data_IF_115333294868
#
_entry.id   IF_115333294868
#
_cell.length_a   1.000
_cell.length_b   1.000
_cell.length_c   1.000
_cell.angle_alpha   90.00
_cell.angle_beta   90.00
_cell.angle_gamma   90.00
#
_symmetry.space_group_name_H-M   'P 1'
#
loop_
_entity.id
_entity.type
_entity.pdbx_description
1 polymer ?
#
# COMPACT_ATOMS: atom_id res chain seq x y z
N UNK A 1 -6.49 1.69 -12.41
CA UNK A 1 -6.00 0.15 -12.71
C UNK A 1 -4.51 0.14 -12.49
N UNK A 2 -3.72 1.04 -13.39
CA UNK A 2 -2.21 0.51 -13.37
C UNK A 2 -1.95 0.57 -12.17
N UNK A 3 -1.78 0.90 -11.00
CA UNK A 3 -1.43 1.10 -9.92
C UNK A 3 -1.50 -0.41 -9.45
N UNK A 4 -3.17 -0.50 -9.08
CA UNK A 4 -3.42 -1.56 -8.97
C UNK A 4 -2.51 -3.06 -9.11
N UNK A 5 -2.34 -2.92 -10.29
CA UNK A 5 -2.23 -4.00 -11.16
C UNK A 5 0.04 -4.28 -10.81
N UNK A 6 0.49 -2.88 -10.58
CA UNK A 6 1.64 -2.53 -9.95
C UNK A 6 1.64 -3.18 -8.79
N UNK A 7 0.92 -2.65 -8.00
CA UNK A 7 0.71 -3.11 -6.29
C UNK A 7 0.64 -4.71 -6.16
N UNK A 8 -0.30 -5.42 -7.02
CA UNK A 8 -0.53 -6.51 -6.87
C UNK A 8 1.20 -7.50 -7.18
N UNK A 9 1.99 -7.19 -8.30
CA UNK A 9 2.66 -7.71 -8.61
C UNK A 9 4.27 -7.01 -7.80
N UNK A 10 3.72 -5.95 -7.39
CA UNK A 10 5.24 -5.98 -5.84
C UNK A 10 4.46 -7.28 -4.57
N UNK A 11 3.10 -6.96 -4.29
CA UNK A 11 3.22 -7.92 -2.97
C UNK A 11 3.35 -9.29 -3.53
N UNK A 12 3.47 -9.64 -4.35
CA UNK A 12 3.77 -11.26 -5.13
C UNK A 12 5.20 -11.64 -4.65
N UNK A 13 5.58 -10.59 -5.61
CA UNK A 13 7.55 -10.04 -5.23
C UNK A 13 7.72 -10.49 -3.85
N UNK A 14 7.55 -9.65 -2.88
CA UNK A 14 7.26 -9.49 -1.62
C UNK A 14 7.28 -10.49 -0.67
N UNK A 15 6.26 -11.69 -0.97
CA UNK A 15 5.35 -12.64 -0.24
C UNK A 15 6.50 -13.46 -0.49
N UNK A 16 7.28 -13.72 -1.86
CA UNK A 16 7.81 -14.85 -2.55
C UNK A 16 9.35 -14.64 -1.76
N UNK A 17 9.72 -13.67 -1.47
CA UNK A 17 11.08 -12.87 -0.91
C UNK A 17 11.09 -13.02 0.54
N UNK A 18 10.06 -12.96 1.45
CA UNK A 18 9.74 -13.97 2.82
C UNK A 18 9.43 -14.93 2.85
N UNK A 19 9.80 -15.86 1.67
CA UNK A 19 9.42 -17.22 2.00
C UNK A 19 8.27 -17.62 2.40
N UNK A 20 7.03 -17.08 2.23
CA UNK A 20 5.56 -17.76 2.64
C UNK A 20 5.11 -18.19 1.17
N UNK A 21 4.37 -19.32 1.75
CA UNK A 21 3.63 -20.58 1.48
C UNK A 21 2.82 -19.78 -0.11
N UNK A 22 2.61 -20.49 -1.30
CA UNK A 22 2.69 -19.92 -2.16
C UNK A 22 0.63 -19.99 -2.56
N UNK A 23 -0.02 -20.44 -1.41
CA UNK A 23 -1.64 -19.86 -0.83
C UNK A 23 -1.50 -18.48 -0.44
N UNK A 24 -0.62 -18.12 0.36
CA UNK A 24 -0.08 -16.73 1.15
C UNK A 24 0.02 -15.59 -0.40
N UNK A 25 1.16 -16.08 -1.07
CA UNK A 25 1.77 -15.45 -2.42
C UNK A 25 0.14 -14.93 -3.25
N UNK A 26 -0.59 -15.64 -3.54
CA UNK A 26 -1.72 -15.76 -4.33
C UNK A 26 -2.42 -14.56 -3.55
N UNK A 27 -2.73 -14.42 -2.44
CA UNK A 27 -3.77 -14.23 -1.22
C UNK A 27 -3.32 -12.51 -1.65
N UNK A 28 -1.86 -12.51 -1.05
CA UNK A 28 -0.79 -10.87 -1.22
C UNK A 28 -1.26 -9.98 -2.76
N UNK A 29 -0.82 -11.36 -3.53
CA UNK A 29 -1.56 -10.83 -5.20
C UNK A 29 -2.56 -10.20 -5.32
N UNK A 30 -3.46 -10.70 -4.75
CA UNK A 30 -5.24 -10.51 -4.74
C UNK A 30 -5.67 -8.78 -3.79
N UNK A 31 -4.90 -8.96 -2.29
CA UNK A 31 -4.69 -8.40 -1.56
C UNK A 31 -4.01 -7.16 -2.37
N UNK A 32 -2.72 -6.81 -2.77
CA UNK A 32 -2.46 -5.55 -3.85
C UNK A 32 -3.29 -5.13 -4.84
N UNK A 33 -4.38 -6.02 -5.22
CA UNK A 33 -4.80 -5.98 -6.55
C UNK A 33 -6.34 -4.89 -5.63
N UNK A 34 -6.98 -5.24 -4.76
CA UNK A 34 -8.03 -4.88 -4.35
C UNK A 34 -7.60 -3.88 -3.06
N UNK A 35 -6.57 -3.56 -3.03
CA UNK A 35 -6.28 -2.91 -1.59
C UNK A 35 -6.92 -1.34 -1.81
N UNK A 36 -6.63 -0.49 -3.29
CA UNK A 36 -7.65 0.52 -3.35
C UNK A 36 -9.19 0.56 -3.81
N UNK A 37 -9.50 -0.17 -3.57
CA UNK A 37 -11.55 -0.81 -4.23
C UNK A 37 -12.29 0.29 -3.93
N UNK A 38 -11.78 0.99 -2.84
CA UNK A 38 -12.80 2.23 -1.90
C UNK A 38 -12.76 3.48 -2.79
N UNK A 39 -11.39 3.56 -3.38
CA UNK A 39 -11.32 4.86 -3.95
C UNK A 39 -12.49 4.98 -5.19
N UNK A 40 -13.11 3.67 -5.66
CA UNK A 40 -14.49 4.00 -6.59
C UNK A 40 -15.57 4.93 -5.55
N UNK A 41 -15.71 4.66 -4.79
CA UNK A 41 -16.64 5.44 -3.74
C UNK A 41 -15.93 7.33 -3.52
N UNK A 42 -15.06 7.25 -4.13
CA UNK A 42 -14.74 9.00 -3.60
C UNK A 42 -15.40 9.87 -5.06
N UNK A 43 -15.12 11.21 -4.36
CA UNK A 43 -16.53 12.02 -5.20
C UNK A 43 -14.75 11.98 -6.46
N UNK A 44 -15.51 12.61 -7.97
CA UNK A 44 -13.91 12.42 -8.45
C UNK A 44 -13.56 13.74 -8.87
N UNK A 45 -14.17 14.76 -8.00
CA UNK A 45 -13.50 15.93 -8.16
C UNK A 45 -12.13 15.37 -7.07
N UNK A 46 -12.11 15.04 -6.35
CA UNK A 46 -11.17 14.54 -5.11
C UNK A 46 -10.02 13.86 -5.61
N UNK A 47 -10.57 12.64 -6.52
CA UNK A 47 -10.07 11.87 -6.62
C UNK A 47 -9.42 12.38 -7.74
N UNK A 48 -9.70 13.05 -9.08
CA UNK A 48 -8.61 13.81 -10.10
C UNK A 48 -8.47 15.09 -9.99
N UNK A 49 -8.27 16.06 -8.51
CA UNK A 49 -7.72 16.93 -8.20
C UNK A 49 -6.60 17.27 -8.36
N UNK A 50 -6.11 18.20 -9.54
CA UNK A 50 -5.10 18.11 -9.93
C UNK A 50 -4.33 19.23 -8.72
N UNK A 51 -2.81 18.98 -8.50
CA UNK A 51 -2.49 18.93 -7.27
C UNK A 51 -2.60 19.16 -5.95
N UNK A 52 -2.46 19.70 -4.76
CA UNK A 52 -2.77 19.43 -3.42
C UNK A 52 -4.19 19.58 -2.99
N UNK A 53 -4.85 18.07 -2.35
CA UNK A 53 -5.61 18.32 -1.66
C UNK A 53 -5.98 19.14 -0.28
N UNK A 54 -7.08 19.67 0.05
CA UNK A 54 -7.63 20.67 0.78
C UNK A 54 -7.96 19.47 2.54
N UNK A 55 -7.15 19.93 3.29
CA UNK A 55 -7.78 19.28 4.32
C UNK A 55 -8.88 18.24 4.61
N UNK A 56 -10.24 19.06 4.32
CA UNK A 56 -11.36 18.55 4.47
C UNK A 56 -11.22 17.61 3.34
N UNK A 57 -10.53 17.65 1.81
CA UNK A 57 -10.88 16.70 0.88
C UNK A 57 -9.85 15.62 0.98
N UNK A 58 -8.59 15.62 1.99
CA UNK A 58 -7.68 14.90 2.23
C UNK A 58 -8.48 14.12 3.35
N UNK A 59 -9.62 14.74 4.39
CA UNK A 59 -10.09 13.71 4.81
C UNK A 59 -11.62 12.78 4.42
N UNK A 60 -11.71 13.23 3.04
CA UNK A 60 -12.66 12.73 2.44
C UNK A 60 -11.79 11.33 1.84
N UNK A 61 -10.62 11.36 1.46
CA UNK A 61 -9.82 10.54 0.56
C UNK A 61 -9.19 9.76 1.48
N UNK A 62 -9.25 9.60 2.68
CA UNK A 62 -8.49 8.62 4.34
C UNK A 62 -10.18 7.52 4.44
N UNK A 63 -11.34 7.75 3.77
CA UNK A 63 -12.20 7.09 4.15
C UNK A 63 -12.04 6.19 2.85
N UNK A 64 -11.24 6.01 1.95
CA UNK A 64 -10.96 5.04 1.09
C UNK A 64 -10.76 3.28 1.84
N UNK A 65 -9.96 3.04 2.97
CA UNK A 65 -9.67 2.11 3.13
C UNK A 65 -10.98 1.52 3.94
N UNK A 66 -12.00 2.14 4.54
CA UNK A 66 -13.10 1.29 5.29
C UNK A 66 -13.97 1.21 3.98
N UNK A 67 -13.95 2.50 3.38
CA UNK A 67 -15.23 2.36 2.08
C UNK A 67 -15.18 1.19 1.40
N UNK A 68 -13.71 0.82 1.05
CA UNK A 68 -13.27 -0.36 0.27
C UNK A 68 -13.06 -2.09 1.00
N UNK A 69 -12.89 -2.22 2.24
CA UNK A 69 -13.70 -2.69 3.24
C UNK A 69 -14.59 -3.56 3.40
N UNK A 70 -16.07 -2.29 3.62
CA UNK A 70 -17.33 -2.04 3.39
C UNK A 70 -17.74 -3.33 2.11
N UNK A 71 -17.24 -2.73 0.80
CA UNK A 71 -17.52 -2.96 -0.59
C UNK A 71 -16.94 -4.71 -0.40
N UNK A 72 -15.93 -5.34 0.04
CA UNK A 72 -15.22 -6.32 0.19
C UNK A 72 -16.07 -7.57 0.99
N UNK A 73 -16.49 -6.55 2.24
CA UNK A 73 -17.41 -7.42 3.01
C UNK A 73 -19.36 -7.64 2.36
N UNK A 74 -19.46 -6.86 1.85
CA UNK A 74 -20.85 -6.88 1.56
C UNK A 74 -20.92 -7.74 0.08
N UNK A 75 -19.55 -7.79 -0.47
CA UNK A 75 -19.40 -8.80 -1.21
C UNK A 75 -19.31 -10.52 -1.35
N UNK A 76 -18.53 -10.53 -0.07
CA UNK A 76 -18.84 -11.70 0.38
C UNK A 76 -18.11 -13.12 0.19
N UNK A 77 -16.74 -12.68 -1.20
CA UNK A 77 -16.06 -13.24 -1.92
C UNK A 77 -14.40 -13.49 -1.49
N UNK A 78 -14.20 -11.93 -0.86
CA UNK A 78 -13.23 -11.37 -0.62
C UNK A 78 -12.15 -12.02 1.08
N UNK A 79 -11.26 -12.47 1.04
CA UNK A 79 -10.83 -13.27 2.10
C UNK A 79 -10.65 -12.37 3.28
N UNK A 80 -10.42 -13.08 4.48
CA UNK A 80 -9.56 -11.66 5.86
C UNK A 80 -8.68 -11.17 5.24
N UNK A 81 -7.58 -11.43 4.54
CA UNK A 81 -6.32 -10.98 4.23
C UNK A 81 -6.62 -9.88 3.11
N UNK A 82 -7.61 -10.28 2.32
CA UNK A 82 -7.57 -9.53 1.46
C UNK A 82 -8.25 -7.99 1.98
N UNK A 83 -9.46 -8.02 2.85
CA UNK A 83 -10.29 -6.98 3.20
C UNK A 83 -9.61 -6.31 4.79
N UNK A 84 -8.21 -6.88 4.82
CA UNK A 84 -7.42 -6.37 6.20
C UNK A 84 -6.57 -5.75 5.52
N UNK A 85 -5.99 -6.51 4.16
CA UNK A 85 -5.05 -5.39 3.68
C UNK A 85 -5.43 -4.15 3.65
N UNK A 86 -6.91 -4.44 2.15
CA UNK A 86 -8.05 -3.29 2.07
C UNK A 86 -7.89 -1.86 3.46
N UNK A 87 -8.29 -2.14 4.02
CA UNK A 87 -8.43 -1.34 5.41
C UNK A 87 -7.25 -0.77 6.21
N UNK A 88 -6.30 -1.26 6.16
CA UNK A 88 -5.11 -1.13 7.36
C UNK A 88 -3.44 -0.89 6.22
N UNK A 89 -3.84 -0.88 4.79
CA UNK A 89 -2.36 -0.55 4.17
C UNK A 89 -1.67 0.87 4.55
N UNK A 90 -2.35 1.70 5.21
CA UNK A 90 -2.10 3.05 5.19
C UNK A 90 -1.54 3.08 7.01
N UNK A 91 -1.80 2.24 7.47
CA UNK A 91 -1.32 1.90 8.93
C UNK A 91 0.45 2.43 9.06
N UNK A 92 0.85 2.93 9.67
CA UNK A 92 2.44 3.08 10.11
C UNK A 92 3.22 2.49 11.20
N UNK A 93 3.66 1.78 11.08
CA UNK A 93 4.53 0.76 12.37
C UNK A 93 4.50 2.07 13.77
N UNK A 94 4.58 2.66 13.41
CA UNK A 94 4.81 3.60 14.77
C UNK A 94 3.86 4.95 15.23
N UNK A 95 2.28 4.15 14.41
CA UNK A 95 1.03 5.11 15.00
C UNK A 95 1.08 6.21 13.96
N UNK A 96 -0.07 6.92 14.47
CA UNK A 96 -0.39 7.94 13.40
C UNK A 96 -1.09 7.60 11.62
N UNK A 97 -0.92 6.22 11.60
CA UNK A 97 -1.55 5.66 10.28
C UNK A 97 -2.91 6.54 10.40
N UNK A 98 -3.85 5.54 9.30
CA UNK A 98 -5.25 5.76 9.41
C UNK A 98 -5.88 4.25 8.56
N UNK A 99 -7.19 3.93 8.82
CA UNK A 99 -8.17 4.77 9.52
C UNK A 99 -8.35 4.37 10.71
N UNK A 100 -7.53 3.06 11.43
CA UNK A 100 -7.46 3.21 13.32
C UNK A 100 -6.92 3.80 13.86
N UNK A 101 -5.06 3.99 13.11
CA UNK A 101 -3.97 4.35 13.77
C UNK A 101 -3.10 3.09 14.76
N UNK A 102 -3.39 1.90 14.22
CA UNK A 102 -2.76 0.95 14.89
C UNK A 102 -1.70 1.34 14.81
N UNK A 103 -0.47 0.24 15.60
CA UNK A 103 0.87 0.14 16.08
C UNK A 103 1.60 -1.42 15.93
N UNK A 104 2.97 -1.39 15.14
CA UNK A 104 3.32 -2.49 15.30
C UNK A 104 2.67 -4.22 15.13
N UNK A 105 2.87 -4.48 15.93
CA UNK A 105 1.88 -5.70 15.92
C UNK A 105 0.40 -6.14 15.69
N UNK A 106 -0.26 -5.04 15.96
CA UNK A 106 -1.33 -4.85 15.94
C UNK A 106 -1.71 -4.58 14.25
N UNK A 107 -0.63 -4.12 13.02
CA UNK A 107 -0.84 -4.35 11.56
C UNK A 107 -0.25 -5.82 11.20
N UNK A 108 -0.93 -6.43 10.75
CA UNK A 108 -0.87 -7.52 9.91
C UNK A 108 0.61 -7.66 9.21
N UNK A 109 1.14 -8.97 9.08
CA UNK A 109 2.82 -8.81 8.05
C UNK A 109 1.83 -8.26 6.49
N UNK A 110 0.90 -8.71 6.16
CA UNK A 110 0.05 -8.75 4.59
C UNK A 110 -0.14 -7.15 4.63
N UNK A 111 -0.77 -6.37 5.55
CA UNK A 111 -1.07 -4.86 5.78
C UNK A 111 0.15 -4.26 5.64
N UNK A 112 1.41 -4.16 6.57
CA UNK A 112 2.89 -4.09 6.40
C UNK A 112 3.40 -3.68 5.04
N UNK A 113 3.27 -5.17 4.32
CA UNK A 113 3.72 -5.51 2.86
C UNK A 113 3.11 -4.89 2.30
N UNK A 114 1.65 -4.23 2.29
CA UNK A 114 0.73 -3.27 1.28
C UNK A 114 1.01 -2.05 1.69
N UNK A 115 1.58 -1.66 2.70
CA UNK A 115 2.10 -0.12 2.82
C UNK A 115 3.57 -0.06 2.15
N UNK A 116 4.23 -0.76 2.28
CA UNK A 116 5.35 -0.84 1.66
C UNK A 116 5.01 -0.52 0.12
N UNK A 117 4.42 -1.09 -0.57
CA UNK A 117 4.31 -1.80 -1.98
C UNK A 117 3.40 -0.17 -2.67
N UNK A 118 2.46 -0.52 -1.75
CA UNK A 118 1.52 0.70 -2.32
C UNK A 118 2.39 2.50 -1.94
N UNK A 119 3.22 2.71 -1.12
CA UNK A 119 3.97 3.87 -1.25
C UNK A 119 5.16 3.73 -2.46
N UNK A 120 5.58 2.82 -2.43
CA UNK A 120 6.87 2.81 -3.85
C UNK A 120 6.14 2.65 -4.89
N UNK A 121 5.24 2.77 -5.52
CA UNK A 121 4.44 2.32 -6.90
C UNK A 121 3.72 3.80 -6.49
N UNK A 122 3.22 4.42 -5.59
CA UNK A 122 3.03 6.05 -5.70
C UNK A 122 3.89 7.08 -6.29
N UNK A 123 5.71 6.59 -5.41
CA UNK A 123 6.31 7.89 -5.69
C UNK A 123 7.27 7.49 -7.27
N UNK A 124 6.93 6.11 -7.54
CA UNK A 124 7.96 5.63 -8.91
C UNK A 124 7.57 5.90 -9.76
N UNK A 125 6.12 5.56 -9.55
CA UNK A 125 5.07 5.81 -10.94
C UNK A 125 4.85 7.33 -11.60
N UNK A 126 4.98 7.45 -13.02
CA UNK A 126 4.55 8.52 -13.57
C UNK A 126 3.32 8.77 -13.73
N UNK A 127 2.23 9.62 -13.25
CA UNK A 127 1.51 10.63 -13.38
C UNK A 127 1.11 11.90 -14.32
N UNK A 128 0.04 12.37 -14.52
CA UNK A 128 -0.22 13.30 -15.56
C UNK A 128 0.27 14.34 -15.53
N UNK A 129 0.38 15.18 -13.89
CA UNK A 129 1.15 16.23 -12.73
C UNK A 129 2.46 16.36 -12.48
N UNK A 130 3.18 14.83 -12.46
CA UNK A 130 4.13 14.57 -12.08
C UNK A 130 4.95 13.45 -12.46
N UNK A 131 6.15 13.57 -12.86
CA UNK A 131 7.14 12.15 -13.07
C UNK A 131 7.33 11.75 -11.96
N UNK A 132 7.50 9.98 -11.66
CA UNK A 132 7.72 9.15 -10.66
C UNK A 132 9.25 9.54 -10.39
N UNK A 133 9.79 9.26 -9.28
CA UNK A 133 11.12 9.51 -8.88
C UNK A 133 11.97 8.30 -9.14
N UNK A 134 13.02 8.46 -9.34
CA UNK A 134 14.20 7.59 -9.52
C UNK A 134 13.60 6.04 -8.35
N UNK A 135 14.29 4.71 -8.74
CA UNK A 135 13.91 3.56 -7.73
C UNK A 135 14.65 3.59 -6.78
N UNK A 136 15.78 4.33 -6.70
CA UNK A 136 16.72 3.93 -6.26
C UNK A 136 16.76 5.08 -5.27
N UNK A 137 16.69 6.40 -5.42
CA UNK A 137 16.19 7.45 -4.54
C UNK A 137 15.01 6.93 -3.67
N UNK A 138 13.95 6.94 -4.59
CA UNK A 138 12.87 6.41 -3.66
C UNK A 138 13.09 5.28 -2.74
N UNK A 139 13.72 4.17 -2.73
CA UNK A 139 14.20 3.44 -1.49
C UNK A 139 14.89 4.08 -0.29
N UNK A 140 15.91 5.28 -1.15
CA UNK A 140 16.34 5.79 -0.12
C UNK A 140 15.69 6.83 0.69
N UNK A 141 15.04 7.57 0.26
CA UNK A 141 14.26 8.31 0.93
C UNK A 141 13.06 7.82 1.91
N UNK A 142 12.44 6.41 1.31
CA UNK A 142 11.52 5.86 1.81
C UNK A 142 12.41 5.17 3.20
N UNK A 143 13.86 4.53 3.25
CA UNK A 143 14.59 4.25 4.40
C UNK A 143 14.60 5.42 5.51
N UNK A 144 14.70 6.73 4.72
CA UNK A 144 14.58 7.80 6.49
C UNK A 144 13.24 8.47 6.83
N UNK A 145 12.22 7.64 6.54
CA UNK A 145 11.06 7.94 6.87
C UNK A 145 10.24 6.97 8.00
N UNK A 146 11.63 7.28 9.45
CA UNK A 146 11.12 6.74 10.14
C UNK A 146 9.80 6.19 10.92
N UNK A 147 9.20 4.99 11.70
CA UNK A 147 8.61 4.45 12.22
C UNK A 147 7.34 4.85 11.13
N UNK A 148 7.82 4.79 9.62
CA UNK A 148 6.29 4.92 8.66
C UNK A 148 6.28 3.10 8.43
N UNK A 149 7.60 2.60 8.27
CA UNK A 149 7.35 0.72 7.74
C UNK A 149 8.14 -0.30 8.82
N UNK A 150 7.97 -1.36 8.83
CA UNK A 150 8.59 -2.32 9.57
C UNK A 150 9.70 -2.57 8.64
N UNK A 151 11.23 -2.52 9.69
CA UNK A 151 12.32 -2.69 9.31
C UNK A 151 12.19 -4.21 8.22
N UNK A 152 12.09 -5.20 8.67
CA UNK A 152 12.12 -6.69 8.08
C UNK A 152 11.57 -6.47 6.62
N UNK A 153 10.13 -5.95 6.82
CA UNK A 153 9.30 -6.19 5.62
C UNK A 153 10.17 -5.18 4.62
N UNK A 154 10.79 -3.81 5.14
CA UNK A 154 11.25 -3.15 3.91
C UNK A 154 12.34 -3.60 3.09
N UNK A 155 13.15 -4.10 4.63
CA UNK A 155 14.46 -4.76 3.72
C UNK A 155 14.29 -6.30 2.52
N UNK A 156 13.23 -6.85 3.19
CA UNK A 156 12.83 -7.96 2.04
C UNK A 156 12.28 -7.37 0.88
N UNK A 157 11.14 -6.20 0.66
CA UNK A 157 11.30 -5.52 -0.03
C UNK A 157 11.87 -4.62 -1.21
N UNK A 158 13.62 -4.25 -0.77
CA UNK A 158 14.37 -3.77 -1.24
C UNK A 158 15.29 -4.96 -1.96
N UNK A 159 15.44 -6.36 -1.38
CA UNK A 159 15.33 -7.56 -2.16
C UNK A 159 15.04 -7.85 -3.36
N UNK A 160 13.85 -7.80 -2.91
CA UNK A 160 12.62 -8.46 -4.19
C UNK A 160 12.70 -7.77 -5.54
N UNK A 161 12.99 -6.47 -5.01
CA UNK A 161 12.92 -5.62 -6.61
C UNK A 161 14.63 -5.30 -7.35
N UNK A 162 15.25 -6.07 -6.34
CA UNK A 162 16.72 -5.67 -7.26
C UNK A 162 17.72 -5.19 -7.09
N UNK A 163 17.15 -3.95 -6.19
CA UNK A 163 17.73 -2.68 -6.16
C UNK A 163 18.81 -2.83 -4.57
N UNK A 164 20.49 -3.33 -4.83
CA UNK A 164 20.73 -3.11 -3.99
C UNK A 164 22.02 -1.60 -3.83
N UNK A 165 22.02 -1.51 -2.63
CA UNK A 165 22.42 0.02 -2.32
C UNK A 165 24.30 -0.02 -2.46
N UNK A 166 24.63 0.27 -3.56
CA UNK A 166 26.17 0.38 -3.49
C UNK A 166 26.72 1.55 -2.25
N UNK A 167 26.97 0.73 -1.79
CA UNK A 167 28.11 0.99 -0.75
C UNK A 167 29.07 2.25 -0.82
#
# INVERSE_FOLDING_TARGET
YMHSVAVCALMIALARQLGLEEALVREAGMAGLLHDLGKAMMPNEVLNKPGKLTDAEFAIMKSHPAEGHRLLVEGGTASDITRDVCLHHHEKVAGGGYPEGLKGDEISLMAKMGAVCDVYDAITSNRPYKSGWDPAESIRRMSEWKGHFEERVFQAFVKSIGIYPTG
#
